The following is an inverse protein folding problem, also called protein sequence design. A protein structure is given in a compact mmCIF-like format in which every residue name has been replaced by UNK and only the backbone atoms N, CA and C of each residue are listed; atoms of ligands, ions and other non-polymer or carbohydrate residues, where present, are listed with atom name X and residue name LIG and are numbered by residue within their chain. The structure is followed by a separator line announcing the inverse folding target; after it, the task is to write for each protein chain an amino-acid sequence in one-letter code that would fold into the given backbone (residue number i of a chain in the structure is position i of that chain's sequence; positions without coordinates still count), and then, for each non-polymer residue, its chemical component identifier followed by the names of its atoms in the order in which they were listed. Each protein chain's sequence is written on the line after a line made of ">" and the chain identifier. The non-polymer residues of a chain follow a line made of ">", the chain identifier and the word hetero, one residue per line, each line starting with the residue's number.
data_IF_042101529423
#
_entry.id   IF_042101529423
#
_cell.length_a   1.000
_cell.length_b   1.000
_cell.length_c   1.000
_cell.angle_alpha   90.00
_cell.angle_beta   90.00
_cell.angle_gamma   90.00
#
_symmetry.space_group_name_H-M   'P 1'
#
loop_
_entity.id
_entity.type
_entity.pdbx_description
1 polymer ?
2 non-polymer ?
3 non-polymer ?
4 non-polymer ?
5 non-polymer ?
6 non-polymer ?
7 water ?
#
# COMPACT_ATOMS: atom_id res chain seq x y z
N UNK A 5 3.63 -19.40 3.00
CA UNK A 5 2.28 -19.06 2.45
C UNK A 5 1.20 -19.97 3.01
N UNK A 6 0.31 -19.34 3.74
CA UNK A 6 -0.80 -20.10 4.23
C UNK A 6 -1.86 -20.41 3.17
N UNK A 7 -2.80 -21.29 3.53
CA UNK A 7 -3.95 -21.56 2.64
C UNK A 7 -4.63 -20.24 2.15
N UNK A 8 -5.17 -20.26 0.95
CA UNK A 8 -5.83 -19.13 0.28
C UNK A 8 -6.86 -18.39 1.13
N UNK A 9 -6.63 -17.08 1.32
CA UNK A 9 -7.52 -16.23 2.09
C UNK A 9 -8.24 -15.27 1.15
N UNK A 10 -9.43 -14.91 1.54
CA UNK A 10 -10.24 -13.92 0.83
C UNK A 10 -10.22 -12.55 1.51
N UNK A 11 -10.29 -11.49 0.70
CA UNK A 11 -10.38 -10.09 1.15
C UNK A 11 -11.68 -9.51 0.68
N UNK A 12 -12.66 -10.42 0.54
CA UNK A 12 -14.00 -10.04 0.06
C UNK A 12 -14.90 -11.25 0.46
N UNK A 13 -16.19 -11.15 0.29
CA UNK A 13 -17.11 -12.34 0.44
C UNK A 13 -17.04 -12.83 1.88
N UNK A 14 -16.45 -13.96 2.20
CA UNK A 14 -16.41 -14.51 3.53
C UNK A 14 -15.26 -13.95 4.37
N UNK A 15 -14.37 -13.16 3.75
CA UNK A 15 -13.24 -12.55 4.51
C UNK A 15 -12.45 -13.47 5.38
N UNK A 16 -11.83 -14.49 4.81
CA UNK A 16 -11.13 -15.48 5.58
C UNK A 16 -9.70 -15.01 5.94
N UNK A 17 -9.28 -13.88 5.41
CA UNK A 17 -7.98 -13.32 5.80
C UNK A 17 -7.81 -13.29 7.34
N UNK A 18 -6.65 -13.70 7.85
CA UNK A 18 -6.27 -13.64 9.26
C UNK A 18 -4.77 -13.58 9.36
N UNK A 19 -4.26 -12.95 10.40
CA UNK A 19 -2.83 -12.91 10.64
C UNK A 19 -2.35 -13.98 11.55
N UNK A 20 -1.24 -14.58 11.21
CA UNK A 20 -0.53 -15.47 12.13
C UNK A 20 0.07 -14.62 13.29
N UNK A 21 0.55 -15.32 14.36
CA UNK A 21 1.19 -14.55 15.41
C UNK A 21 2.41 -13.80 14.93
N UNK A 22 3.21 -14.40 14.05
CA UNK A 22 4.33 -13.68 13.45
C UNK A 22 3.92 -12.43 12.63
N UNK A 23 2.88 -12.57 11.83
CA UNK A 23 2.40 -11.40 11.01
C UNK A 23 1.86 -10.33 12.00
N UNK A 24 1.21 -10.75 13.07
CA UNK A 24 0.78 -9.74 14.11
C UNK A 24 2.00 -9.04 14.64
N UNK A 25 3.11 -9.76 14.94
CA UNK A 25 4.22 -9.17 15.65
C UNK A 25 4.92 -8.16 14.77
N UNK A 26 4.96 -8.40 13.46
CA UNK A 26 5.61 -7.48 12.56
C UNK A 26 4.69 -6.41 11.90
N UNK A 27 3.46 -6.34 12.32
CA UNK A 27 2.53 -5.35 11.75
C UNK A 27 3.11 -4.02 12.04
N UNK A 28 3.15 -3.14 11.00
CA UNK A 28 3.73 -1.80 11.16
C UNK A 28 2.84 -0.78 11.89
N UNK A 29 2.71 -0.94 13.22
CA UNK A 29 1.83 -0.07 14.01
C UNK A 29 2.27 1.35 13.81
N UNK A 30 1.37 2.29 13.50
CA UNK A 30 1.91 3.48 12.88
C UNK A 30 1.88 4.71 13.83
N UNK A 31 1.66 4.51 15.15
CA UNK A 31 1.42 5.68 16.01
C UNK A 31 2.62 5.84 16.96
N UNK A 32 3.47 6.86 16.69
CA UNK A 32 4.54 7.10 17.63
C UNK A 32 4.05 7.80 18.90
N UNK A 33 2.83 8.33 18.94
CA UNK A 33 2.39 9.08 20.14
C UNK A 33 0.97 8.74 20.38
N UNK A 34 0.48 9.08 21.57
CA UNK A 34 -0.94 8.88 21.91
C UNK A 34 -1.94 9.71 21.15
N UNK A 35 -1.51 10.68 20.33
CA UNK A 35 -2.39 11.31 19.40
C UNK A 35 -1.67 11.41 18.04
N UNK A 36 -2.48 11.53 16.96
CA UNK A 36 -1.99 11.56 15.60
C UNK A 36 -2.17 12.92 15.00
N UNK A 37 -1.16 13.33 14.23
CA UNK A 37 -1.29 14.55 13.49
C UNK A 37 -0.50 14.39 12.21
N UNK A 38 -0.99 14.95 11.10
CA UNK A 38 -0.22 14.94 9.86
C UNK A 38 1.15 15.60 10.03
N UNK A 39 2.16 15.13 9.28
CA UNK A 39 3.44 15.78 9.26
C UNK A 39 4.22 15.23 8.07
N UNK A 40 5.36 15.83 7.77
CA UNK A 40 6.29 15.25 6.79
C UNK A 40 7.08 14.16 7.47
N UNK A 41 6.54 12.95 7.44
CA UNK A 41 7.06 11.86 8.23
C UNK A 41 7.94 10.87 7.40
N UNK A 42 8.77 11.48 6.57
CA UNK A 42 9.61 10.76 5.64
C UNK A 42 10.89 10.37 6.31
N UNK A 43 11.38 9.20 6.03
CA UNK A 43 12.77 8.82 6.44
C UNK A 43 13.48 8.08 5.31
N UNK A 44 14.84 8.04 5.37
CA UNK A 44 15.54 7.18 4.38
C UNK A 44 15.14 5.74 4.49
N UNK A 45 14.84 5.16 3.33
CA UNK A 45 14.32 3.84 3.28
C UNK A 45 15.50 2.86 3.29
N UNK A 46 16.15 2.76 4.43
CA UNK A 46 17.31 1.86 4.63
C UNK A 46 16.88 0.63 5.34
N UNK A 47 17.51 -0.48 5.03
CA UNK A 47 17.21 -1.77 5.67
C UNK A 47 17.42 -1.69 7.13
N UNK A 48 16.43 -2.08 7.94
CA UNK A 48 16.65 -2.22 9.36
C UNK A 48 15.74 -3.27 9.91
N UNK A 49 16.07 -3.74 11.11
CA UNK A 49 15.25 -4.68 11.87
C UNK A 49 14.90 -5.99 11.13
N UNK A 50 15.81 -6.98 11.14
CA UNK A 50 15.55 -8.16 10.36
C UNK A 50 14.27 -8.80 10.78
N UNK A 51 13.55 -9.41 9.82
CA UNK A 51 12.18 -9.93 10.02
C UNK A 51 11.03 -8.88 9.90
N UNK A 52 11.34 -7.60 10.09
CA UNK A 52 10.35 -6.52 10.04
C UNK A 52 10.03 -6.17 8.56
N UNK A 53 9.01 -5.34 8.40
CA UNK A 53 8.65 -4.88 7.06
C UNK A 53 9.62 -3.89 6.49
N UNK A 54 10.57 -3.43 7.30
CA UNK A 54 11.58 -2.45 6.85
C UNK A 54 12.90 -3.09 6.45
N UNK A 55 12.92 -4.41 6.46
CA UNK A 55 14.15 -5.14 6.10
C UNK A 55 14.59 -5.05 4.62
N UNK A 56 13.61 -5.18 3.73
CA UNK A 56 13.78 -5.11 2.29
C UNK A 56 13.02 -3.94 1.71
N UNK A 57 13.39 -3.52 0.52
CA UNK A 57 12.64 -2.45 -0.14
C UNK A 57 11.23 -2.88 -0.50
N UNK A 58 11.05 -4.15 -0.88
CA UNK A 58 9.74 -4.69 -1.21
C UNK A 58 9.49 -5.86 -0.31
N UNK A 59 8.45 -5.75 0.52
CA UNK A 59 8.11 -6.79 1.50
C UNK A 59 7.09 -7.82 0.98
N UNK A 60 7.48 -9.10 1.01
CA UNK A 60 6.62 -10.20 0.61
C UNK A 60 6.37 -10.96 1.89
N UNK A 61 5.11 -11.24 2.20
CA UNK A 61 4.74 -11.84 3.46
C UNK A 61 3.86 -13.06 3.29
N UNK A 62 3.34 -13.55 4.38
CA UNK A 62 2.52 -14.80 4.37
C UNK A 62 1.29 -14.71 3.55
N UNK A 63 0.85 -13.51 3.23
CA UNK A 63 -0.40 -13.33 2.47
C UNK A 63 -0.19 -13.16 0.96
N UNK A 64 1.05 -13.29 0.52
CA UNK A 64 1.41 -13.05 -0.89
C UNK A 64 0.51 -13.71 -1.90
N UNK A 65 0.30 -15.02 -1.70
CA UNK A 65 -0.50 -15.74 -2.68
C UNK A 65 -1.95 -15.29 -2.66
N UNK A 66 -2.50 -15.13 -1.48
CA UNK A 66 -3.88 -14.61 -1.30
C UNK A 66 -4.06 -13.29 -1.98
N UNK A 67 -3.10 -12.38 -1.72
CA UNK A 67 -3.20 -11.03 -2.28
C UNK A 67 -3.08 -10.99 -3.77
N UNK A 68 -2.25 -11.83 -4.36
CA UNK A 68 -2.20 -11.83 -5.84
C UNK A 68 -3.45 -12.42 -6.48
N UNK A 69 -4.06 -13.42 -5.82
CA UNK A 69 -5.39 -13.86 -6.24
C UNK A 69 -6.47 -12.77 -6.15
N UNK A 70 -6.40 -11.95 -5.11
CA UNK A 70 -7.35 -10.83 -5.02
C UNK A 70 -7.10 -9.83 -6.11
N UNK A 71 -5.83 -9.45 -6.31
CA UNK A 71 -5.52 -8.59 -7.44
C UNK A 71 -6.01 -9.13 -8.75
N UNK A 72 -5.78 -10.42 -8.98
CA UNK A 72 -6.28 -11.01 -10.25
C UNK A 72 -7.81 -10.85 -10.40
N UNK A 73 -8.55 -11.05 -9.34
CA UNK A 73 -9.99 -10.86 -9.35
C UNK A 73 -10.36 -9.42 -9.64
N UNK A 74 -9.66 -8.46 -9.01
CA UNK A 74 -10.04 -7.03 -9.26
C UNK A 74 -9.91 -6.71 -10.73
N UNK A 75 -8.76 -7.12 -11.24
CA UNK A 75 -8.43 -6.90 -12.64
C UNK A 75 -9.30 -7.65 -13.67
N UNK A 76 -9.74 -8.85 -13.33
CA UNK A 76 -10.76 -9.57 -14.14
C UNK A 76 -12.03 -8.74 -14.34
N UNK A 77 -12.48 -8.08 -13.29
CA UNK A 77 -13.65 -7.30 -13.33
C UNK A 77 -13.37 -5.93 -13.87
N UNK A 78 -12.18 -5.36 -13.65
CA UNK A 78 -11.95 -3.97 -14.04
C UNK A 78 -10.49 -3.82 -14.48
N UNK A 79 -10.17 -4.11 -15.76
CA UNK A 79 -8.73 -4.00 -16.20
C UNK A 79 -8.18 -2.58 -16.16
N UNK A 80 -9.08 -1.62 -16.11
CA UNK A 80 -8.72 -0.22 -16.02
C UNK A 80 -8.19 0.29 -14.69
N UNK A 81 -7.97 -0.61 -13.72
CA UNK A 81 -7.29 -0.25 -12.50
C UNK A 81 -5.77 -0.08 -12.79
N UNK A 82 -5.33 -0.51 -13.97
CA UNK A 82 -3.92 -0.33 -14.35
C UNK A 82 -3.90 0.54 -15.59
N UNK A 83 -3.12 1.60 -15.57
CA UNK A 83 -3.04 2.54 -16.63
C UNK A 83 -1.57 2.88 -16.81
N UNK A 84 -1.07 2.95 -18.04
CA UNK A 84 0.28 3.47 -18.33
C UNK A 84 0.16 4.37 -19.50
N UNK A 85 0.26 5.67 -19.27
CA UNK A 85 0.28 6.56 -20.45
C UNK A 85 1.53 6.27 -21.34
N UNK A 86 1.41 6.55 -22.64
CA UNK A 86 2.44 6.07 -23.63
C UNK A 86 3.77 6.58 -23.28
N UNK A 87 3.83 7.80 -22.71
CA UNK A 87 5.16 8.31 -22.36
C UNK A 87 5.83 7.67 -21.12
N UNK A 88 5.10 6.81 -20.41
CA UNK A 88 5.56 6.24 -19.19
C UNK A 88 5.99 4.74 -19.47
N UNK A 89 6.03 4.33 -20.73
CA UNK A 89 6.39 2.94 -21.03
C UNK A 89 7.82 2.60 -20.51
N UNK A 90 8.76 3.50 -20.67
CA UNK A 90 10.12 3.20 -20.19
C UNK A 90 10.11 3.10 -18.65
N UNK A 91 9.36 4.01 -18.01
CA UNK A 91 9.16 3.94 -16.54
C UNK A 91 8.57 2.63 -16.09
N UNK A 92 7.67 2.04 -16.85
CA UNK A 92 7.05 0.82 -16.52
C UNK A 92 8.09 -0.30 -16.61
N UNK A 93 8.93 -0.27 -17.67
CA UNK A 93 10.09 -1.25 -17.70
C UNK A 93 11.06 -1.09 -16.52
N UNK A 94 11.40 0.16 -16.14
CA UNK A 94 12.28 0.44 -14.99
C UNK A 94 11.69 -0.19 -13.73
N UNK A 95 10.36 -0.07 -13.60
CA UNK A 95 9.66 -0.63 -12.48
C UNK A 95 9.77 -2.17 -12.39
N UNK A 96 9.49 -2.82 -13.53
CA UNK A 96 9.67 -4.22 -13.66
C UNK A 96 11.11 -4.66 -13.32
N UNK A 97 12.08 -3.86 -13.73
CA UNK A 97 13.54 -4.23 -13.50
C UNK A 97 13.79 -4.13 -11.99
N UNK A 98 13.35 -3.03 -11.39
CA UNK A 98 13.60 -2.78 -9.97
C UNK A 98 12.92 -3.83 -9.16
N UNK A 99 11.64 -4.19 -9.47
CA UNK A 99 10.97 -5.25 -8.68
C UNK A 99 11.62 -6.63 -8.81
N UNK A 100 11.87 -7.04 -10.05
CA UNK A 100 12.49 -8.32 -10.26
C UNK A 100 13.88 -8.44 -9.60
N UNK A 101 14.72 -7.44 -9.76
CA UNK A 101 16.02 -7.47 -9.12
C UNK A 101 15.91 -7.62 -7.63
N UNK A 102 15.05 -6.81 -6.98
CA UNK A 102 15.01 -6.84 -5.54
C UNK A 102 14.38 -8.06 -5.06
N UNK A 103 13.29 -8.53 -5.73
CA UNK A 103 12.68 -9.72 -5.26
C UNK A 103 13.59 -10.96 -5.36
N UNK A 104 14.29 -11.08 -6.47
CA UNK A 104 15.20 -12.24 -6.68
C UNK A 104 16.38 -12.21 -5.73
N UNK A 105 16.85 -11.03 -5.40
CA UNK A 105 17.92 -10.89 -4.41
C UNK A 105 17.43 -11.14 -3.02
N UNK A 106 16.22 -10.71 -2.68
CA UNK A 106 15.82 -10.72 -1.24
C UNK A 106 15.08 -11.99 -0.88
N UNK A 107 14.38 -12.63 -1.82
CA UNK A 107 13.64 -13.82 -1.55
C UNK A 107 14.00 -14.95 -2.57
N UNK A 108 15.26 -15.38 -2.50
CA UNK A 108 15.74 -16.35 -3.47
C UNK A 108 15.03 -17.69 -3.39
N UNK A 109 14.35 -18.04 -2.29
CA UNK A 109 13.52 -19.27 -2.29
C UNK A 109 12.31 -19.15 -3.19
N UNK A 110 11.86 -17.94 -3.46
CA UNK A 110 10.62 -17.75 -4.18
C UNK A 110 10.76 -17.18 -5.62
N UNK A 111 11.80 -16.45 -5.89
CA UNK A 111 11.99 -15.78 -7.13
C UNK A 111 13.42 -15.99 -7.65
N UNK A 112 13.56 -15.98 -8.98
CA UNK A 112 14.92 -16.07 -9.62
C UNK A 112 14.96 -15.24 -10.84
N UNK A 113 16.11 -14.61 -11.11
CA UNK A 113 16.29 -13.79 -12.27
C UNK A 113 17.66 -14.10 -12.90
N UNK A 114 17.67 -14.43 -14.19
CA UNK A 114 18.92 -14.63 -14.87
C UNK A 114 18.82 -13.77 -16.09
N UNK A 115 19.89 -13.10 -16.44
CA UNK A 115 19.85 -12.16 -17.57
C UNK A 115 21.08 -12.26 -18.46
N UNK A 116 20.90 -12.08 -19.73
CA UNK A 116 22.03 -11.75 -20.62
C UNK A 116 21.56 -10.71 -21.58
N UNK A 117 22.11 -9.50 -21.42
CA UNK A 117 21.66 -8.34 -22.16
C UNK A 117 20.14 -8.20 -21.80
N UNK A 118 19.35 -8.03 -22.84
CA UNK A 118 17.87 -7.88 -22.73
C UNK A 118 17.13 -9.22 -22.76
N UNK A 119 17.86 -10.34 -22.83
CA UNK A 119 17.28 -11.65 -22.66
C UNK A 119 17.15 -12.00 -21.15
N UNK A 120 15.95 -11.87 -20.56
CA UNK A 120 15.72 -12.09 -19.15
C UNK A 120 14.91 -13.37 -18.90
N UNK A 121 15.26 -14.05 -17.83
CA UNK A 121 14.63 -15.23 -17.38
C UNK A 121 14.16 -15.08 -15.95
N UNK A 122 12.86 -14.98 -15.82
CA UNK A 122 12.21 -14.77 -14.50
C UNK A 122 11.43 -15.94 -14.07
N UNK A 123 11.71 -16.42 -12.89
CA UNK A 123 10.90 -17.47 -12.30
C UNK A 123 10.25 -16.99 -10.99
N UNK A 124 8.96 -17.17 -10.90
CA UNK A 124 8.25 -16.96 -9.67
C UNK A 124 7.67 -18.27 -9.26
N UNK A 125 8.37 -18.88 -8.31
CA UNK A 125 8.05 -20.23 -7.87
C UNK A 125 6.80 -20.19 -7.02
N UNK A 126 6.60 -19.13 -6.26
CA UNK A 126 5.35 -19.01 -5.50
C UNK A 126 4.09 -19.10 -6.34
N UNK A 127 4.03 -18.50 -7.54
CA UNK A 127 2.89 -18.49 -8.39
C UNK A 127 3.06 -19.44 -9.58
N UNK A 128 4.18 -20.17 -9.68
CA UNK A 128 4.40 -21.15 -10.77
C UNK A 128 4.54 -20.48 -12.14
N UNK A 129 5.28 -19.38 -12.21
CA UNK A 129 5.48 -18.63 -13.46
C UNK A 129 6.93 -18.80 -13.88
N UNK A 130 7.19 -19.14 -15.14
CA UNK A 130 8.57 -19.34 -15.63
C UNK A 130 8.61 -18.59 -16.98
N UNK A 131 9.17 -17.39 -17.00
CA UNK A 131 9.04 -16.49 -18.13
C UNK A 131 10.37 -16.13 -18.74
N UNK A 132 10.56 -16.49 -20.00
CA UNK A 132 11.70 -15.98 -20.81
C UNK A 132 11.16 -14.85 -21.67
N UNK A 133 11.73 -13.68 -21.54
CA UNK A 133 11.20 -12.54 -22.28
C UNK A 133 12.32 -11.57 -22.62
N UNK A 134 11.95 -10.55 -23.36
CA UNK A 134 12.86 -9.61 -23.86
C UNK A 134 12.57 -8.27 -23.18
N UNK A 135 13.53 -7.83 -22.42
CA UNK A 135 13.42 -6.53 -21.71
C UNK A 135 13.33 -5.36 -22.63
N UNK A 136 12.20 -4.66 -22.53
CA UNK A 136 11.89 -3.55 -23.46
C UNK A 136 10.95 -3.90 -24.58
N UNK A 137 10.69 -5.20 -24.80
CA UNK A 137 9.83 -5.65 -25.87
C UNK A 137 8.48 -6.09 -25.35
N UNK A 138 7.45 -5.24 -25.46
CA UNK A 138 6.17 -5.58 -24.80
C UNK A 138 5.46 -6.78 -25.44
N UNK A 139 5.80 -7.10 -26.67
CA UNK A 139 5.23 -8.30 -27.28
C UNK A 139 5.79 -9.61 -26.73
N UNK A 140 6.87 -9.59 -25.92
CA UNK A 140 7.36 -10.81 -25.40
C UNK A 140 6.79 -11.18 -24.05
N UNK A 141 5.93 -10.34 -23.50
CA UNK A 141 5.24 -10.62 -22.28
C UNK A 141 3.77 -10.83 -22.56
N UNK A 142 3.07 -11.56 -21.71
CA UNK A 142 1.62 -11.77 -21.98
C UNK A 142 0.74 -10.51 -21.71
N UNK A 143 1.32 -9.50 -21.07
CA UNK A 143 0.68 -8.18 -20.95
C UNK A 143 1.73 -7.10 -20.80
N UNK A 144 1.24 -5.88 -20.85
CA UNK A 144 1.98 -4.64 -20.60
C UNK A 144 2.90 -4.84 -19.36
N UNK A 145 4.12 -4.32 -19.41
CA UNK A 145 5.10 -4.60 -18.35
C UNK A 145 4.74 -4.18 -16.89
N UNK A 146 4.10 -3.01 -16.72
CA UNK A 146 3.71 -2.66 -15.33
C UNK A 146 2.73 -3.67 -14.81
N UNK A 147 1.71 -3.95 -15.61
CA UNK A 147 0.68 -4.85 -15.20
C UNK A 147 1.34 -6.25 -14.91
N UNK A 148 2.25 -6.66 -15.80
CA UNK A 148 2.94 -7.97 -15.67
C UNK A 148 3.62 -8.18 -14.33
N UNK A 149 4.39 -7.21 -13.91
CA UNK A 149 5.13 -7.33 -12.68
C UNK A 149 4.29 -7.04 -11.41
N UNK A 150 3.34 -6.11 -11.51
CA UNK A 150 2.53 -5.76 -10.30
C UNK A 150 1.53 -6.84 -10.03
N UNK A 151 1.14 -7.63 -11.03
CA UNK A 151 0.36 -8.85 -10.77
C UNK A 151 1.17 -9.84 -9.95
N UNK A 152 2.42 -9.53 -9.65
CA UNK A 152 3.31 -10.40 -8.87
C UNK A 152 4.01 -9.78 -7.71
N UNK A 153 3.52 -8.62 -7.29
CA UNK A 153 4.03 -7.95 -6.06
C UNK A 153 2.84 -7.38 -5.27
N UNK A 154 2.89 -7.55 -3.97
CA UNK A 154 1.88 -7.00 -3.07
C UNK A 154 1.84 -5.44 -3.04
N UNK A 155 0.69 -4.92 -2.71
CA UNK A 155 0.54 -3.44 -2.65
C UNK A 155 0.28 -2.80 -4.00
N UNK A 156 -0.12 -1.55 -3.95
CA UNK A 156 -0.34 -0.76 -5.12
C UNK A 156 0.95 -0.02 -5.53
N UNK A 157 0.90 0.56 -6.72
CA UNK A 157 1.99 1.32 -7.27
C UNK A 157 1.48 2.51 -8.07
N UNK A 158 2.01 3.70 -7.82
CA UNK A 158 1.86 4.75 -8.81
C UNK A 158 3.18 5.05 -9.37
N UNK A 159 3.19 5.44 -10.65
CA UNK A 159 4.45 5.81 -11.27
C UNK A 159 4.34 7.28 -11.73
N UNK A 160 5.16 8.17 -11.17
CA UNK A 160 5.03 9.54 -11.42
C UNK A 160 6.08 10.12 -12.39
N UNK A 161 5.63 10.88 -13.37
CA UNK A 161 6.48 11.66 -14.22
C UNK A 161 6.88 12.92 -13.49
N UNK A 162 8.19 13.14 -13.41
CA UNK A 162 8.72 14.39 -12.83
C UNK A 162 9.04 15.32 -13.95
N UNK A 163 8.31 16.41 -14.03
CA UNK A 163 8.61 17.43 -15.02
C UNK A 163 8.12 18.78 -14.53
N UNK A 164 8.80 19.83 -14.97
CA UNK A 164 8.29 21.20 -14.68
C UNK A 164 8.15 21.45 -13.15
N UNK A 165 9.04 20.91 -12.36
CA UNK A 165 9.05 21.05 -10.93
C UNK A 165 7.88 20.40 -10.23
N UNK A 166 7.27 19.37 -10.84
CA UNK A 166 6.05 18.78 -10.22
C UNK A 166 6.06 17.25 -10.55
N UNK A 167 5.10 16.52 -9.98
CA UNK A 167 4.98 15.07 -10.21
C UNK A 167 3.58 14.81 -10.71
N UNK A 168 3.46 13.94 -11.72
CA UNK A 168 2.20 13.74 -12.35
C UNK A 168 1.88 12.25 -12.37
N UNK A 169 0.66 11.90 -11.99
CA UNK A 169 0.27 10.49 -11.85
C UNK A 169 -0.11 9.91 -13.23
N UNK A 170 0.93 9.50 -13.98
CA UNK A 170 0.75 9.16 -15.39
C UNK A 170 0.77 7.63 -15.65
N UNK A 171 0.88 6.85 -14.60
CA UNK A 171 0.79 5.38 -14.61
C UNK A 171 0.59 4.79 -13.23
N UNK A 172 0.07 3.58 -13.14
CA UNK A 172 -0.05 2.87 -11.88
C UNK A 172 -0.86 1.60 -11.98
N UNK A 173 -0.81 0.88 -10.88
CA UNK A 173 -1.65 -0.27 -10.64
C UNK A 173 -2.28 -0.06 -9.29
N UNK A 174 -3.60 0.18 -9.32
CA UNK A 174 -4.27 0.59 -8.05
C UNK A 174 -5.49 -0.27 -7.87
N UNK A 175 -5.30 -1.37 -7.17
CA UNK A 175 -6.37 -2.32 -6.91
C UNK A 175 -6.76 -2.47 -5.45
N UNK A 176 -5.98 -1.91 -4.54
CA UNK A 176 -6.34 -1.89 -3.13
C UNK A 176 -6.27 -0.51 -2.48
N UNK A 177 -6.96 0.45 -3.06
CA UNK A 177 -6.80 1.82 -2.63
C UNK A 177 -7.59 2.09 -1.34
N UNK A 178 -7.16 3.10 -0.58
CA UNK A 178 -7.97 3.63 0.55
C UNK A 178 -8.88 4.68 -0.04
N UNK A 179 -9.90 4.26 -0.79
CA UNK A 179 -10.94 5.14 -1.24
C UNK A 179 -10.48 6.29 -2.09
N UNK A 180 -9.74 5.93 -3.15
CA UNK A 180 -9.43 6.83 -4.24
C UNK A 180 -9.27 5.96 -5.53
N UNK A 181 -9.11 6.60 -6.68
CA UNK A 181 -9.10 5.94 -7.97
C UNK A 181 -8.03 6.49 -8.89
N UNK A 182 -7.28 5.61 -9.52
CA UNK A 182 -6.31 6.00 -10.50
C UNK A 182 -6.95 6.56 -11.75
N UNK A 183 -8.10 6.05 -12.16
CA UNK A 183 -8.78 6.65 -13.34
C UNK A 183 -9.25 8.08 -13.03
N UNK A 184 -9.66 8.36 -11.81
CA UNK A 184 -9.95 9.75 -11.47
C UNK A 184 -8.73 10.64 -11.48
N UNK A 185 -7.64 10.14 -10.90
CA UNK A 185 -6.48 10.95 -10.61
C UNK A 185 -5.43 11.00 -11.76
N UNK A 186 -5.65 10.20 -12.79
CA UNK A 186 -4.74 10.10 -13.95
C UNK A 186 -4.38 11.43 -14.52
N UNK A 187 -3.09 11.66 -14.54
CA UNK A 187 -2.57 12.92 -15.10
C UNK A 187 -2.57 14.10 -14.15
N UNK A 188 -3.12 13.94 -12.94
CA UNK A 188 -3.04 15.05 -11.94
C UNK A 188 -1.63 15.29 -11.37
N UNK A 189 -1.38 16.49 -10.86
CA UNK A 189 -0.18 16.83 -10.21
C UNK A 189 -0.33 16.56 -8.71
N UNK A 190 0.79 16.63 -7.98
CA UNK A 190 0.95 16.24 -6.60
C UNK A 190 0.01 17.01 -5.65
N UNK A 191 -0.07 18.33 -5.80
CA UNK A 191 -0.99 19.08 -4.89
C UNK A 191 -2.40 18.82 -5.27
N UNK A 192 -2.65 18.63 -6.57
CA UNK A 192 -4.00 18.49 -7.10
C UNK A 192 -4.65 17.18 -6.64
N UNK A 193 -3.92 16.06 -6.77
CA UNK A 193 -4.54 14.80 -6.33
C UNK A 193 -4.74 14.79 -4.81
N UNK A 194 -3.97 15.58 -4.10
CA UNK A 194 -4.09 15.63 -2.60
C UNK A 194 -5.12 16.66 -2.16
N UNK A 195 -5.78 17.28 -3.11
CA UNK A 195 -6.76 18.36 -2.83
C UNK A 195 -7.86 17.98 -1.76
N UNK A 196 -8.34 16.73 -1.70
CA UNK A 196 -9.33 16.43 -0.68
C UNK A 196 -8.85 16.39 0.77
N UNK A 197 -7.55 16.36 1.00
CA UNK A 197 -7.03 16.10 2.33
C UNK A 197 -7.19 17.35 3.23
N UNK A 198 -7.82 17.21 4.41
CA UNK A 198 -7.97 18.40 5.25
C UNK A 198 -6.72 18.79 5.95
N UNK A 199 -6.58 20.08 6.26
CA UNK A 199 -5.50 20.61 7.15
C UNK A 199 -4.09 20.62 6.62
N UNK A 200 -3.72 19.57 5.91
CA UNK A 200 -2.30 19.37 5.61
C UNK A 200 -1.81 20.46 4.60
N UNK A 201 -2.67 20.98 3.76
CA UNK A 201 -2.22 22.01 2.80
C UNK A 201 -1.84 23.27 3.56
N UNK A 202 -2.74 23.72 4.43
CA UNK A 202 -2.46 24.96 5.23
C UNK A 202 -1.20 24.80 6.09
N UNK A 203 -0.98 23.61 6.61
CA UNK A 203 0.20 23.33 7.43
C UNK A 203 1.51 23.30 6.61
N UNK A 204 1.43 23.29 5.28
CA UNK A 204 2.61 23.27 4.44
C UNK A 204 3.11 21.86 4.12
N UNK A 205 2.37 20.86 4.59
CA UNK A 205 2.88 19.51 4.59
C UNK A 205 3.18 19.08 3.11
N UNK A 206 2.25 19.41 2.26
CA UNK A 206 2.34 19.01 0.79
C UNK A 206 3.37 19.86 0.08
N UNK A 207 3.55 21.10 0.52
CA UNK A 207 4.66 21.91 -0.06
C UNK A 207 6.01 21.30 0.27
N UNK A 208 6.29 21.03 1.53
CA UNK A 208 7.52 20.50 1.93
C UNK A 208 7.75 19.06 1.34
N UNK A 209 6.66 18.26 1.35
CA UNK A 209 6.76 16.88 0.90
C UNK A 209 7.15 16.89 -0.61
N UNK A 210 6.55 17.76 -1.43
CA UNK A 210 6.89 17.81 -2.88
C UNK A 210 8.34 18.14 -3.01
N UNK A 211 8.81 19.07 -2.20
CA UNK A 211 10.16 19.51 -2.36
C UNK A 211 11.08 18.38 -2.04
N UNK A 212 10.83 17.61 -1.01
CA UNK A 212 11.71 16.46 -0.66
C UNK A 212 11.69 15.38 -1.79
N UNK A 213 10.48 15.06 -2.25
CA UNK A 213 10.35 13.98 -3.27
C UNK A 213 11.08 14.33 -4.61
N UNK A 214 10.96 15.57 -5.02
CA UNK A 214 11.63 16.03 -6.23
C UNK A 214 13.15 15.84 -6.22
N UNK A 215 13.74 15.75 -5.04
CA UNK A 215 15.17 15.58 -4.87
C UNK A 215 15.58 14.20 -4.58
N UNK A 216 14.65 13.22 -4.62
CA UNK A 216 15.05 11.87 -4.42
C UNK A 216 15.92 11.36 -5.59
N UNK A 217 17.02 10.73 -5.23
CA UNK A 217 18.05 10.20 -6.14
C UNK A 217 18.14 8.75 -6.13
N UNK A 218 18.70 8.22 -7.24
CA UNK A 218 18.93 6.84 -7.37
C UNK A 218 19.70 6.31 -6.22
N UNK A 219 19.22 5.21 -5.68
CA UNK A 219 19.82 4.51 -4.59
C UNK A 219 19.63 5.17 -3.22
N UNK A 220 18.97 6.29 -3.14
CA UNK A 220 18.60 6.88 -1.83
C UNK A 220 17.03 6.97 -1.67
N UNK A 221 16.34 5.86 -1.71
CA UNK A 221 14.91 5.95 -1.59
C UNK A 221 14.47 6.37 -0.18
N UNK A 222 13.17 6.66 -0.06
CA UNK A 222 12.57 7.28 1.13
C UNK A 222 11.26 6.56 1.41
N UNK A 223 10.83 6.58 2.64
CA UNK A 223 9.58 5.92 3.03
C UNK A 223 8.80 6.75 4.04
N UNK A 224 7.53 6.47 4.16
CA UNK A 224 6.71 6.87 5.27
C UNK A 224 5.54 5.89 5.48
N UNK A 225 4.78 6.07 6.56
CA UNK A 225 3.58 5.29 6.83
C UNK A 225 2.41 6.18 6.75
N UNK A 226 1.32 5.69 6.16
CA UNK A 226 0.04 6.29 6.29
C UNK A 226 -0.89 5.20 6.93
N UNK A 227 -2.08 5.60 7.37
CA UNK A 227 -3.00 4.66 8.03
C UNK A 227 -4.40 5.12 7.79
N UNK A 228 -5.32 4.15 7.93
CA UNK A 228 -6.73 4.42 8.13
C UNK A 228 -7.39 3.19 8.79
N UNK A 229 -8.70 3.16 8.76
CA UNK A 229 -9.43 1.97 9.20
C UNK A 229 -10.29 1.47 8.04
N UNK A 230 -10.57 0.15 8.12
CA UNK A 230 -11.42 -0.52 7.16
C UNK A 230 -12.28 -1.50 7.87
N UNK A 231 -13.56 -1.51 7.51
CA UNK A 231 -14.49 -2.53 8.07
C UNK A 231 -14.36 -3.82 7.22
N UNK A 232 -14.00 -4.92 7.88
CA UNK A 232 -13.62 -6.17 7.28
C UNK A 232 -12.21 -6.06 6.61
N UNK A 233 -11.58 -7.18 6.29
CA UNK A 233 -10.29 -7.03 5.64
C UNK A 233 -10.49 -6.89 4.14
N UNK A 234 -11.15 -5.83 3.78
CA UNK A 234 -11.44 -5.51 2.40
C UNK A 234 -10.26 -4.68 1.82
N UNK A 235 -9.54 -5.25 0.85
CA UNK A 235 -8.48 -4.54 0.19
C UNK A 235 -9.04 -3.59 -0.86
N UNK A 236 -10.05 -4.00 -1.66
CA UNK A 236 -10.53 -3.16 -2.74
C UNK A 236 -11.55 -2.12 -2.24
N UNK A 237 -11.11 -1.13 -1.44
CA UNK A 237 -12.03 -0.07 -0.99
C UNK A 237 -12.02 1.08 -1.93
N UNK A 238 -12.40 0.82 -3.20
CA UNK A 238 -12.37 1.79 -4.21
C UNK A 238 -13.73 2.46 -4.43
N UNK A 239 -13.72 3.66 -4.96
CA UNK A 239 -14.97 4.32 -5.42
C UNK A 239 -15.72 3.41 -6.38
N UNK A 240 -14.95 2.75 -7.30
CA UNK A 240 -15.49 1.89 -8.31
C UNK A 240 -16.48 0.87 -7.73
N UNK A 241 -16.20 0.42 -6.52
CA UNK A 241 -16.90 -0.67 -5.94
C UNK A 241 -17.68 -0.30 -4.66
N UNK A 242 -17.90 1.01 -4.49
CA UNK A 242 -18.47 1.54 -3.21
C UNK A 242 -19.69 0.76 -2.73
N UNK A 243 -20.56 0.40 -3.64
CA UNK A 243 -21.81 -0.32 -3.17
C UNK A 243 -21.51 -1.64 -2.48
N UNK A 244 -20.38 -2.26 -2.76
CA UNK A 244 -19.92 -3.44 -2.10
C UNK A 244 -19.33 -3.28 -0.75
N UNK A 245 -18.94 -2.09 -0.37
CA UNK A 245 -18.28 -1.96 0.91
C UNK A 245 -18.82 -0.82 1.80
N UNK A 246 -19.33 0.25 1.22
CA UNK A 246 -19.55 1.48 2.01
C UNK A 246 -20.57 1.29 3.09
N UNK A 247 -21.56 0.48 2.84
CA UNK A 247 -22.56 0.17 3.83
C UNK A 247 -22.08 -0.69 5.03
N UNK A 248 -20.95 -1.38 4.90
CA UNK A 248 -20.46 -2.09 6.03
C UNK A 248 -20.09 -1.13 7.18
N UNK A 249 -19.89 0.15 6.88
CA UNK A 249 -19.56 1.15 7.92
C UNK A 249 -20.70 1.35 8.89
N UNK A 250 -21.89 0.88 8.51
CA UNK A 250 -23.15 0.92 9.35
C UNK A 250 -23.36 -0.34 10.21
N UNK A 251 -22.47 -1.30 10.12
CA UNK A 251 -22.69 -2.62 10.72
C UNK A 251 -21.93 -2.90 12.03
N UNK A 252 -21.25 -1.90 12.55
CA UNK A 252 -20.40 -2.08 13.66
C UNK A 252 -21.26 -1.93 14.93
N UNK A 253 -21.02 -2.82 15.89
CA UNK A 253 -21.75 -2.83 17.16
C UNK A 253 -20.76 -3.01 18.25
N UNK A 254 -21.24 -2.77 19.51
CA UNK A 254 -20.31 -2.99 20.59
C UNK A 254 -19.78 -4.39 20.71
N UNK A 255 -20.57 -5.39 20.25
CA UNK A 255 -20.13 -6.78 20.39
C UNK A 255 -19.17 -7.24 19.20
N UNK A 256 -19.21 -6.57 18.04
CA UNK A 256 -18.46 -7.07 16.88
C UNK A 256 -17.29 -6.17 16.48
N UNK A 257 -16.93 -5.14 17.29
CA UNK A 257 -15.78 -4.21 16.92
C UNK A 257 -14.54 -4.96 16.61
N UNK A 258 -14.20 -5.92 17.46
CA UNK A 258 -12.99 -6.66 17.36
C UNK A 258 -12.81 -7.53 16.08
N UNK A 259 -13.92 -7.95 15.54
CA UNK A 259 -13.91 -8.80 14.34
C UNK A 259 -14.02 -7.95 13.09
N UNK A 260 -14.78 -6.88 13.16
CA UNK A 260 -15.02 -6.05 11.97
C UNK A 260 -13.93 -4.98 11.75
N UNK A 261 -13.58 -4.22 12.81
CA UNK A 261 -12.76 -3.00 12.55
C UNK A 261 -11.35 -3.49 12.35
N UNK A 262 -10.74 -3.07 11.24
CA UNK A 262 -9.32 -3.30 10.99
C UNK A 262 -8.51 -2.02 10.91
N UNK A 263 -7.30 -2.07 11.46
CA UNK A 263 -6.33 -0.97 11.22
C UNK A 263 -5.63 -1.31 9.90
N UNK A 264 -5.57 -0.33 9.01
CA UNK A 264 -4.99 -0.41 7.65
C UNK A 264 -3.81 0.53 7.60
N UNK A 265 -2.63 -0.04 7.31
CA UNK A 265 -1.40 0.76 7.27
C UNK A 265 -0.76 0.60 5.92
N UNK A 266 -0.32 1.73 5.38
CA UNK A 266 0.40 1.75 4.10
C UNK A 266 1.83 2.07 4.43
N UNK A 267 2.71 1.15 4.06
CA UNK A 267 4.16 1.38 4.06
C UNK A 267 4.51 1.85 2.65
N UNK A 268 4.85 3.13 2.55
CA UNK A 268 5.01 3.80 1.33
C UNK A 268 6.50 3.95 1.01
N UNK A 269 6.84 3.55 -0.21
CA UNK A 269 8.21 3.71 -0.78
C UNK A 269 8.22 4.69 -1.93
N UNK A 270 9.19 5.60 -1.90
CA UNK A 270 9.43 6.52 -2.98
C UNK A 270 10.88 6.31 -3.48
N UNK A 271 11.02 5.90 -4.75
CA UNK A 271 12.31 5.48 -5.30
C UNK A 271 12.43 6.04 -6.72
N UNK A 272 13.59 6.63 -7.02
CA UNK A 272 13.85 7.17 -8.35
C UNK A 272 14.10 5.96 -9.27
N UNK A 273 13.46 5.99 -10.40
CA UNK A 273 13.69 4.97 -11.41
C UNK A 273 14.81 5.46 -12.34
N UNK A 274 15.84 4.65 -12.53
CA UNK A 274 17.09 5.09 -13.14
C UNK A 274 17.10 5.40 -14.67
N UNK A 275 16.44 4.64 -15.55
CA UNK A 275 16.43 5.02 -16.99
C UNK A 275 15.54 6.24 -17.21
N UNK A 276 14.29 6.22 -16.74
CA UNK A 276 13.29 7.27 -17.03
C UNK A 276 13.36 8.49 -16.14
N UNK A 277 13.97 8.37 -14.99
CA UNK A 277 13.96 9.42 -13.95
C UNK A 277 12.55 9.66 -13.35
N UNK A 278 11.63 8.77 -13.60
CA UNK A 278 10.30 8.80 -12.96
C UNK A 278 10.45 8.40 -11.49
N UNK A 279 9.41 8.64 -10.67
CA UNK A 279 9.46 8.28 -9.26
C UNK A 279 8.44 7.15 -9.06
N UNK A 280 8.89 6.05 -8.50
CA UNK A 280 8.04 4.92 -8.14
C UNK A 280 7.46 5.18 -6.72
N UNK A 281 6.16 5.10 -6.60
CA UNK A 281 5.47 5.15 -5.27
C UNK A 281 4.78 3.84 -4.98
N UNK A 282 5.41 3.06 -4.08
CA UNK A 282 4.91 1.76 -3.60
C UNK A 282 3.98 2.00 -2.42
N UNK A 283 2.80 1.40 -2.47
CA UNK A 283 1.82 1.47 -1.40
C UNK A 283 1.55 0.11 -0.85
N UNK A 284 2.39 -0.29 0.12
CA UNK A 284 2.25 -1.62 0.63
C UNK A 284 1.28 -1.64 1.77
N UNK A 285 0.15 -2.32 1.56
CA UNK A 285 -0.98 -2.24 2.43
C UNK A 285 -1.17 -3.44 3.35
N UNK A 286 -1.09 -3.16 4.67
CA UNK A 286 -1.27 -4.13 5.73
C UNK A 286 -2.54 -3.94 6.47
N UNK A 287 -3.16 -5.07 6.83
CA UNK A 287 -4.42 -5.08 7.56
C UNK A 287 -4.31 -5.93 8.84
N UNK A 288 -4.95 -5.46 9.90
CA UNK A 288 -4.96 -6.23 11.17
C UNK A 288 -6.32 -5.96 11.82
N UNK A 289 -7.02 -7.01 12.26
CA UNK A 289 -8.26 -6.82 13.05
C UNK A 289 -7.96 -6.27 14.43
N UNK A 290 -8.95 -5.60 14.98
CA UNK A 290 -8.78 -5.10 16.32
C UNK A 290 -8.67 -6.22 17.34
N UNK A 291 -9.37 -7.35 17.14
CA UNK A 291 -9.08 -8.51 18.01
C UNK A 291 -7.64 -8.88 18.01
N UNK A 292 -7.01 -8.96 16.83
CA UNK A 292 -5.59 -9.30 16.74
C UNK A 292 -4.75 -8.26 17.34
N UNK A 293 -5.09 -7.00 17.08
CA UNK A 293 -4.18 -5.91 17.45
C UNK A 293 -4.11 -5.80 18.99
N UNK A 294 -5.25 -5.99 19.64
CA UNK A 294 -5.32 -5.81 21.13
C UNK A 294 -4.61 -6.92 21.88
N UNK A 295 -4.13 -7.94 21.17
CA UNK A 295 -3.02 -8.85 21.62
C UNK A 295 -1.95 -8.15 22.34
N UNK A 296 -1.64 -6.99 21.80
CA UNK A 296 -0.54 -6.19 22.26
C UNK A 296 -1.17 -5.09 23.09
N UNK A 297 -0.95 -5.15 24.42
CA UNK A 297 -1.66 -4.23 25.30
C UNK A 297 -1.23 -2.79 25.06
N UNK A 298 0.00 -2.59 24.69
CA UNK A 298 0.48 -1.22 24.39
C UNK A 298 -0.23 -0.60 23.15
N UNK A 299 -0.40 -1.45 22.13
CA UNK A 299 -1.09 -0.98 20.94
C UNK A 299 -2.52 -0.67 21.23
N UNK A 300 -3.18 -1.49 22.07
CA UNK A 300 -4.56 -1.27 22.36
C UNK A 300 -4.81 0.09 23.05
N UNK A 301 -4.01 0.37 24.05
CA UNK A 301 -4.17 1.59 24.85
C UNK A 301 -3.92 2.81 23.99
N UNK A 302 -2.83 2.76 23.24
CA UNK A 302 -2.46 3.86 22.34
C UNK A 302 -3.55 4.06 21.31
N UNK A 303 -4.15 3.00 20.79
CA UNK A 303 -5.20 3.19 19.72
C UNK A 303 -6.41 3.80 20.31
N UNK A 304 -6.70 3.45 21.57
CA UNK A 304 -7.84 4.03 22.22
C UNK A 304 -7.71 5.59 22.25
N UNK A 305 -6.55 6.04 22.68
CA UNK A 305 -6.24 7.46 22.83
C UNK A 305 -6.26 8.13 21.49
N UNK A 306 -5.59 7.55 20.51
CA UNK A 306 -5.61 8.15 19.15
C UNK A 306 -7.01 8.32 18.61
N UNK A 307 -7.86 7.28 18.67
CA UNK A 307 -9.14 7.36 18.06
C UNK A 307 -10.00 8.32 18.87
N UNK A 308 -9.86 8.30 20.21
CA UNK A 308 -10.67 9.24 21.09
C UNK A 308 -10.40 10.71 20.74
N UNK A 309 -9.14 11.01 20.47
CA UNK A 309 -8.71 12.39 20.35
C UNK A 309 -8.51 12.92 18.96
N UNK A 310 -8.64 12.05 17.96
CA UNK A 310 -8.38 12.44 16.55
C UNK A 310 -9.18 13.64 16.14
N UNK A 311 -8.56 14.61 15.48
CA UNK A 311 -9.34 15.74 15.04
C UNK A 311 -10.46 15.30 14.16
N UNK A 312 -11.60 15.93 14.32
CA UNK A 312 -12.73 15.51 13.64
C UNK A 312 -12.57 15.60 12.08
N UNK A 313 -11.94 16.64 11.54
CA UNK A 313 -11.83 16.67 10.06
C UNK A 313 -11.00 15.48 9.51
N UNK A 314 -10.04 15.04 10.28
CA UNK A 314 -9.22 13.90 9.92
C UNK A 314 -10.04 12.59 10.02
N UNK A 315 -10.79 12.41 11.12
CA UNK A 315 -11.67 11.31 11.30
C UNK A 315 -12.64 11.20 10.14
N UNK A 316 -13.24 12.30 9.81
CA UNK A 316 -14.19 12.37 8.75
C UNK A 316 -13.60 12.09 7.35
N UNK A 317 -12.43 12.66 7.09
CA UNK A 317 -11.71 12.38 5.87
C UNK A 317 -11.43 10.89 5.77
N UNK A 318 -10.98 10.27 6.85
CA UNK A 318 -10.62 8.89 6.84
C UNK A 318 -11.80 7.91 6.76
N UNK A 319 -13.04 8.39 6.90
CA UNK A 319 -14.22 7.57 6.70
C UNK A 319 -14.66 6.83 7.94
N UNK A 320 -14.27 7.28 9.13
CA UNK A 320 -14.41 6.54 10.39
C UNK A 320 -15.60 7.06 11.20
N UNK A 321 -16.14 8.19 10.82
CA UNK A 321 -17.30 8.84 11.51
C UNK A 321 -18.42 7.95 12.01
N UNK A 322 -18.97 7.14 11.09
CA UNK A 322 -20.28 6.43 11.38
C UNK A 322 -20.10 5.52 12.53
N UNK A 323 -18.92 4.98 12.78
CA UNK A 323 -18.75 4.01 13.88
C UNK A 323 -17.76 4.43 14.97
N UNK A 324 -17.29 5.67 14.93
CA UNK A 324 -16.21 6.07 15.78
C UNK A 324 -16.57 5.96 17.29
N UNK A 325 -17.77 6.36 17.67
CA UNK A 325 -18.17 6.32 19.11
C UNK A 325 -18.18 4.87 19.61
N UNK A 326 -18.79 3.94 18.83
CA UNK A 326 -18.72 2.53 19.23
C UNK A 326 -17.35 2.00 19.37
N UNK A 327 -16.45 2.41 18.45
CA UNK A 327 -15.07 2.02 18.47
C UNK A 327 -14.36 2.54 19.69
N UNK A 328 -14.57 3.82 19.98
CA UNK A 328 -13.82 4.44 21.11
C UNK A 328 -14.23 3.76 22.44
N UNK A 329 -15.55 3.60 22.61
CA UNK A 329 -16.12 2.86 23.76
C UNK A 329 -15.50 1.52 23.94
N UNK A 330 -15.35 0.77 22.85
CA UNK A 330 -14.73 -0.54 22.91
C UNK A 330 -13.33 -0.55 23.29
N UNK A 331 -12.56 0.39 22.72
CA UNK A 331 -11.17 0.43 22.97
C UNK A 331 -10.87 0.96 24.41
N UNK A 332 -11.80 1.71 24.97
CA UNK A 332 -11.57 2.34 26.36
C UNK A 332 -11.30 1.24 27.38
N UNK A 333 -11.93 0.07 27.17
CA UNK A 333 -11.67 -1.10 28.01
C UNK A 333 -10.24 -1.50 28.10
N UNK A 334 -9.39 -1.08 27.15
CA UNK A 334 -7.94 -1.44 27.19
C UNK A 334 -6.99 -0.30 27.69
N UNK A 335 -7.60 0.74 28.24
CA UNK A 335 -6.87 1.90 28.72
C UNK A 335 -7.13 2.06 30.26
N UNK A 336 -6.24 1.53 31.07
CA UNK A 336 -6.48 1.70 32.54
C UNK A 336 -6.65 3.14 33.01
N UNK A 337 -5.88 4.10 32.50
CA UNK A 337 -6.01 5.49 33.00
C UNK A 337 -7.35 6.05 32.62
N UNK A 338 -7.81 5.81 31.42
CA UNK A 338 -9.16 6.19 31.16
C UNK A 338 -10.07 5.42 32.09
#
# INVERSE_FOLDING_TARGET
>A
MTLTFKPLESYREDFSFRNSPAAIARFPFPFPEDQYMYSVNLEPAVSRDPGSVFEHQFDVDEHYVSEMAERARVLELDPGRCLVMPHMAQAAWDTLAMLMEHLARDYPQHFRLTRQGDAWHWQNLALGIDQRFTFGDPASLPCEPLEYITRQMQGDFAVLDQRDGDLFMDAGMVTCPADWSLRFDAGMSFKQWHSPVPMAHQMGVFDRALKYLLNIQVGAPVRRLNWTLTINPRLDTSPETYHEWGNDRGKVTPDNVGRLVHLRVELQLMARLPRSNALLFGIRTYLISLDELVSNPAWAQRLHRVMRDLPDPIADYKGITRYRQTLVDWLRRFDPEAHHHHHH
#
